data_IF_202388352257
#
_entry.id   IF_202388352257
#
_cell.length_a   1.000
_cell.length_b   1.000
_cell.length_c   1.000
_cell.angle_alpha   90.00
_cell.angle_beta   90.00
_cell.angle_gamma   90.00
#
_symmetry.space_group_name_H-M   'P 1'
#
loop_
_entity.id
_entity.type
_entity.pdbx_description
1 polymer ?
#
# COMPACT_ATOMS: atom_id res chain seq x y z
N UNK A 1 22.53 -32.49 -13.17
CA UNK A 1 22.43 -31.53 -13.66
C UNK A 1 20.81 -31.65 -13.73
N UNK A 2 20.06 -30.67 -13.31
CA UNK A 2 18.66 -30.49 -13.63
C UNK A 2 18.14 -29.25 -13.00
N UNK A 3 18.58 -28.62 -13.41
CA UNK A 3 18.06 -26.97 -13.04
C UNK A 3 16.57 -26.62 -12.90
N UNK A 4 16.50 -27.17 -11.67
CA UNK A 4 14.81 -26.62 -11.33
C UNK A 4 14.71 -25.06 -11.00
N UNK A 5 14.87 -24.38 -11.69
CA UNK A 5 14.28 -22.91 -11.80
C UNK A 5 13.37 -22.66 -11.41
N UNK A 6 12.88 -22.81 -9.75
CA UNK A 6 11.75 -22.28 -9.06
C UNK A 6 11.33 -21.11 -9.88
N UNK A 7 10.67 -20.79 -10.69
CA UNK A 7 9.86 -19.19 -11.08
C UNK A 7 9.92 -18.34 -9.65
N UNK A 8 10.36 -17.74 -10.02
CA UNK A 8 10.71 -16.82 -8.46
C UNK A 8 9.34 -16.01 -8.83
N UNK A 9 8.70 -16.40 -7.85
CA UNK A 9 7.82 -15.62 -6.67
C UNK A 9 8.18 -13.96 -6.95
N UNK A 10 7.67 -13.08 -7.48
CA UNK A 10 7.53 -11.87 -7.55
C UNK A 10 6.56 -11.20 -6.01
N UNK A 11 6.80 -10.77 -5.31
CA UNK A 11 6.58 -10.12 -4.24
C UNK A 11 4.90 -10.06 -4.21
N UNK A 12 4.57 -9.27 -5.63
CA UNK A 12 2.99 -8.94 -6.02
C UNK A 12 2.35 -9.83 -6.49
N UNK A 13 3.60 -11.33 -7.21
CA UNK A 13 2.44 -12.42 -7.98
C UNK A 13 2.36 -13.61 -6.41
N UNK A 14 3.35 -13.24 -5.63
CA UNK A 14 2.99 -15.08 -4.69
C UNK A 14 1.38 -14.51 -4.03
N UNK A 15 0.51 -15.38 -4.11
CA UNK A 15 -1.04 -15.02 -3.22
C UNK A 15 -0.92 -15.82 -2.14
N UNK A 16 0.13 -14.81 -0.99
CA UNK A 16 0.56 -15.49 0.69
C UNK A 16 -0.86 -15.68 0.75
N UNK A 17 -1.20 -16.79 2.05
CA UNK A 17 -2.53 -17.00 2.59
C UNK A 17 -3.00 -15.70 3.33
N UNK A 18 -2.13 -14.91 3.62
CA UNK A 18 -2.11 -13.78 4.22
C UNK A 18 -2.30 -12.53 4.05
N UNK A 19 -2.13 -12.70 2.94
CA UNK A 19 -2.93 -10.86 1.96
C UNK A 19 -4.39 -10.74 1.37
N UNK A 20 -4.96 -10.03 1.97
CA UNK A 20 -6.34 -10.35 1.74
C UNK A 20 -7.04 -9.03 0.98
N UNK A 21 -7.34 -9.35 -0.23
CA UNK A 21 -7.99 -8.21 -0.38
C UNK A 21 -9.30 -7.47 0.33
N UNK A 22 -9.21 -6.66 0.88
CA UNK A 22 -10.18 -6.15 1.34
C UNK A 22 -11.14 -4.49 1.27
N UNK A 23 -11.80 -4.33 2.14
CA UNK A 23 -12.89 -3.33 1.60
C UNK A 23 -11.57 -2.12 2.63
N UNK A 24 -11.82 -0.78 1.86
CA UNK A 24 -10.80 0.13 2.50
C UNK A 24 -11.69 0.85 3.39
N UNK A 25 -11.85 0.71 4.95
CA UNK A 25 -12.76 1.61 5.63
C UNK A 25 -12.22 2.77 5.92
N UNK A 26 -11.65 3.37 5.27
CA UNK A 26 -10.88 4.39 5.37
C UNK A 26 -12.19 5.63 3.89
N UNK A 27 -11.97 4.66 2.78
CA UNK A 27 -12.97 5.21 0.93
C UNK A 27 -14.56 5.06 1.59
N UNK A 28 -14.29 3.83 2.61
CA UNK A 28 -15.94 3.00 2.94
C UNK A 28 -16.50 4.82 3.80
N UNK A 29 -15.97 4.76 5.01
CA UNK A 29 -16.19 5.88 5.63
C UNK A 29 -16.27 7.12 4.84
N UNK A 30 -15.91 7.97 3.82
CA UNK A 30 -15.90 9.06 3.18
C UNK A 30 -17.16 8.60 1.95
N UNK A 31 -17.29 8.15 2.02
CA UNK A 31 -17.87 7.67 0.73
C UNK A 31 -19.81 7.72 1.44
N UNK A 32 -19.68 7.18 2.91
CA UNK A 32 -20.86 7.32 3.67
C UNK A 32 -21.01 8.61 3.91
N UNK A 33 -20.29 9.58 3.98
CA UNK A 33 -20.34 10.70 4.74
C UNK A 33 -21.06 11.08 3.50
N UNK A 34 -20.55 11.06 2.21
CA UNK A 34 -20.69 11.95 1.11
C UNK A 34 -22.63 11.46 0.60
N UNK A 35 -22.36 10.13 0.79
CA UNK A 35 -23.59 9.69 0.59
C UNK A 35 -24.78 10.38 1.32
N UNK A 36 -24.37 10.94 2.62
CA UNK A 36 -25.62 11.45 3.49
C UNK A 36 -25.63 12.82 3.03
N UNK A 37 -24.66 13.46 2.97
CA UNK A 37 -24.49 14.61 2.58
C UNK A 37 -25.33 14.92 1.16
N UNK A 38 -25.48 14.00 0.07
CA UNK A 38 -26.03 13.63 -1.29
C UNK A 38 -27.32 13.56 -1.19
N UNK A 39 -27.34 13.09 -0.23
CA UNK A 39 -29.40 12.73 -0.10
C UNK A 39 -29.91 13.71 0.82
N UNK A 40 -28.82 14.19 1.91
CA UNK A 40 -29.40 15.23 2.50
C UNK A 40 -29.89 16.48 1.65
N UNK A 41 -28.62 16.77 0.64
CA UNK A 41 -29.06 17.75 -0.29
C UNK A 41 -30.33 17.71 -1.35
N UNK A 42 -30.26 16.40 -1.61
CA UNK A 42 -31.71 15.89 -2.18
C UNK A 42 -33.14 16.35 -1.80
N UNK A 43 -32.82 15.58 -0.19
CA UNK A 43 -33.62 15.41 0.51
C UNK A 43 -34.42 16.46 1.12
N UNK A 44 -34.05 18.24 1.11
CA UNK A 44 -33.81 19.50 1.39
C UNK A 44 -34.57 19.88 -0.35
N UNK A 45 -33.92 19.65 -1.20
CA UNK A 45 -34.00 20.05 -2.53
C UNK A 45 -36.37 19.75 -2.55
N UNK A 46 -36.81 18.87 -2.31
CA UNK A 46 -38.31 18.16 -2.21
C UNK A 46 -38.71 18.96 -1.26
N UNK A 47 -38.55 19.62 0.03
CA UNK A 47 -39.21 20.23 0.28
C UNK A 47 -39.41 21.67 0.04
N UNK A 48 -38.15 22.22 -0.48
CA UNK A 48 -38.14 23.87 -0.78
C UNK A 48 -38.93 23.92 -2.73
N UNK A 49 -39.39 23.24 -2.89
CA UNK A 49 -40.34 22.90 -3.87
C UNK A 49 -41.48 23.83 -4.36
N UNK A 50 -41.25 25.07 -3.85
CA UNK A 50 -42.62 25.52 -3.91
C UNK A 50 -42.14 27.16 -3.70
N UNK A 51 -40.67 27.42 -3.46
CA UNK A 51 -40.14 28.69 -2.94
C UNK A 51 -39.22 29.51 -3.72
N UNK A 52 -38.55 29.00 -4.40
CA UNK A 52 -37.37 29.42 -5.44
C UNK A 52 -36.88 28.48 -6.42
N UNK A 53 -37.99 27.95 -7.63
CA UNK A 53 -37.17 27.11 -8.60
C UNK A 53 -35.66 27.11 -9.54
N UNK A 54 -34.87 28.30 -9.32
CA UNK A 54 -33.61 27.95 -9.36
C UNK A 54 -32.93 27.14 -8.89
N UNK A 55 -32.93 27.63 -7.30
CA UNK A 55 -32.17 26.87 -6.24
C UNK A 55 -32.15 25.87 -6.10
N UNK A 56 -33.75 25.54 -6.16
CA UNK A 56 -34.19 23.85 -5.24
C UNK A 56 -33.42 22.97 -6.71
N UNK A 57 -33.54 23.43 -7.96
CA UNK A 57 -33.35 22.82 -9.40
C UNK A 57 -31.64 22.77 -8.69
N UNK A 58 -30.53 23.52 -8.72
CA UNK A 58 -29.15 23.49 -8.50
C UNK A 58 -29.10 22.16 -7.18
N UNK A 59 -29.78 22.53 -6.54
CA UNK A 59 -29.55 21.47 -4.92
C UNK A 59 -29.70 19.99 -5.41
N UNK A 60 -30.70 19.85 -6.35
CA UNK A 60 -31.33 18.39 -6.90
C UNK A 60 -30.62 18.15 -7.73
N UNK A 61 -29.83 18.41 -9.03
CA UNK A 61 -28.97 18.27 -9.62
C UNK A 61 -27.32 17.98 -8.91
N UNK A 62 -27.07 19.10 -8.24
CA UNK A 62 -25.87 18.79 -7.37
C UNK A 62 -25.87 17.79 -6.22
N UNK A 63 -26.95 16.99 -5.63
CA UNK A 63 -27.30 16.29 -4.65
C UNK A 63 -27.29 14.93 -5.37
N UNK A 64 -28.15 14.72 -6.63
CA UNK A 64 -27.34 13.55 -7.35
C UNK A 64 -26.36 13.59 -8.15
N UNK A 65 -25.65 14.18 -8.51
CA UNK A 65 -24.25 14.10 -9.05
C UNK A 65 -23.49 13.59 -7.72
N UNK A 66 -23.47 14.26 -6.64
CA UNK A 66 -22.80 14.63 -5.52
C UNK A 66 -22.92 12.27 -5.07
N UNK A 67 -24.42 12.24 -5.07
CA UNK A 67 -24.83 10.85 -4.42
C UNK A 67 -24.11 9.48 -5.20
N UNK A 68 -24.45 10.47 -7.11
CA UNK A 68 -23.76 9.12 -7.78
C UNK A 68 -22.28 8.94 -7.76
N UNK A 69 -21.56 9.95 -7.93
CA UNK A 69 -20.01 10.39 -7.06
C UNK A 69 -19.62 9.41 -6.20
N UNK A 70 -20.41 9.55 -4.88
CA UNK A 70 -19.99 8.49 -4.01
C UNK A 70 -19.81 7.47 -4.29
N UNK A 71 -21.49 6.82 -4.79
CA UNK A 71 -21.57 5.34 -4.96
C UNK A 71 -20.34 5.03 -6.02
N UNK A 72 -20.20 5.68 -7.38
CA UNK A 72 -18.67 5.22 -8.04
C UNK A 72 -17.78 5.04 -7.26
N UNK A 73 -17.50 6.09 -6.29
CA UNK A 73 -16.08 5.86 -5.17
C UNK A 73 -15.98 4.72 -4.78
N UNK A 74 -17.06 4.51 -3.92
CA UNK A 74 -17.18 3.39 -3.04
C UNK A 74 -16.93 1.93 -4.21
N UNK A 75 -17.47 1.13 -5.09
CA UNK A 75 -17.47 1.02 -5.99
C UNK A 75 -15.90 0.63 -6.49
N UNK A 76 -15.22 1.50 -7.08
CA UNK A 76 -13.81 1.47 -7.10
C UNK A 76 -12.57 1.83 -6.52
N UNK A 77 -12.71 3.07 -5.16
CA UNK A 77 -11.58 2.93 -4.27
C UNK A 77 -11.99 2.22 -3.15
N UNK A 78 -13.04 1.08 -2.78
CA UNK A 78 -12.74 0.00 -1.72
C UNK A 78 -11.83 -1.34 -1.93
N UNK A 79 -11.25 -1.09 -3.06
CA UNK A 79 -10.34 -2.40 -3.14
C UNK A 79 -9.10 -2.05 -2.69
N UNK A 80 -8.77 -2.58 -1.54
CA UNK A 80 -7.26 -1.93 -1.17
C UNK A 80 -6.75 -3.36 -0.27
N UNK A 81 -5.86 -3.21 -0.38
CA UNK A 81 -4.76 -4.12 -0.19
C UNK A 81 -4.21 -4.69 1.52
N UNK A 82 -5.05 -5.67 2.53
CA UNK A 82 -5.13 -5.50 3.74
C UNK A 82 -3.95 -6.79 4.22
N UNK A 83 -3.40 -6.33 5.02
CA UNK A 83 -2.55 -7.90 5.68
C UNK A 83 -3.44 -8.62 6.76
N UNK A 84 -4.27 -9.89 6.50
CA UNK A 84 -5.30 -10.06 7.00
C UNK A 84 -5.04 -10.76 8.16
N UNK A 85 -4.01 -10.77 8.64
CA UNK A 85 -3.68 -11.22 10.13
C UNK A 85 -3.74 -10.00 11.14
N UNK A 86 -3.92 -9.16 10.82
CA UNK A 86 -4.16 -7.49 11.67
C UNK A 86 -5.13 -6.70 10.95
N UNK A 87 -5.64 -7.06 10.09
CA UNK A 87 -6.50 -6.16 8.92
C UNK A 87 -5.90 -4.70 8.57
N UNK A 88 -4.78 -4.64 9.22
CA UNK A 88 -4.40 -3.05 8.71
C UNK A 88 -3.61 -3.36 7.41
N UNK A 89 -3.83 -1.74 6.43
CA UNK A 89 -3.54 -1.95 5.09
C UNK A 89 -2.38 -1.65 4.83
N UNK A 90 -1.62 -2.61 3.81
CA UNK A 90 -0.52 -2.32 3.81
C UNK A 90 0.38 -1.60 2.69
N UNK A 91 0.78 -0.99 2.80
CA UNK A 91 1.90 0.35 1.89
C UNK A 91 2.91 -0.36 1.61
N UNK A 92 2.82 0.17 0.07
CA UNK A 92 3.95 -0.65 -1.14
C UNK A 92 5.04 0.77 -0.54
N UNK A 93 6.15 0.36 -0.66
CA UNK A 93 7.18 1.65 -1.05
C UNK A 93 8.46 0.37 -1.91
N UNK A 94 9.24 1.59 -2.21
CA UNK A 94 10.56 0.96 -2.61
C UNK A 94 11.91 2.14 -2.43
N UNK A 95 13.02 1.28 -2.18
CA UNK A 95 14.34 2.12 -2.25
C UNK A 95 15.06 1.49 -2.55
N UNK A 96 16.36 2.54 -2.83
CA UNK A 96 16.75 2.28 -4.09
C UNK A 96 18.71 2.15 -2.75
N UNK A 97 19.77 0.92 -4.01
CA UNK A 97 21.04 0.67 -2.96
C UNK A 97 21.67 0.40 -4.20
N UNK A 98 23.07 0.36 -4.05
CA UNK A 98 24.31 0.00 -4.92
C UNK A 98 24.52 -1.18 -5.02
N UNK A 99 25.06 -1.67 -6.26
CA UNK A 99 25.15 -3.30 -6.07
C UNK A 99 25.92 -3.82 -5.05
N UNK A 100 27.20 -2.88 -4.65
CA UNK A 100 28.34 -3.29 -3.61
C UNK A 100 27.41 -3.62 -2.47
N UNK A 101 26.31 -2.90 -2.10
CA UNK A 101 26.01 -3.49 -0.74
C UNK A 101 24.89 -4.44 -1.34
N UNK A 102 24.20 -5.28 -1.99
CA UNK A 102 23.56 -6.22 -1.89
C UNK A 102 23.66 -7.06 -1.01
N UNK A 103 24.85 -7.76 -1.15
CA UNK A 103 25.34 -9.12 -0.67
C UNK A 103 25.21 -8.54 1.10
N UNK A 104 25.72 -7.63 1.43
CA UNK A 104 25.53 -6.86 2.51
C UNK A 104 23.88 -6.85 2.92
N UNK A 105 23.61 -6.19 2.33
CA UNK A 105 21.48 -5.98 2.70
C UNK A 105 21.14 -7.42 2.99
N UNK A 106 21.26 -8.99 2.15
CA UNK A 106 21.04 -9.46 1.64
C UNK A 106 21.28 -10.44 3.33
N UNK A 107 22.28 -10.71 3.94
CA UNK A 107 22.94 -10.74 5.03
C UNK A 107 22.12 -10.02 6.33
N UNK A 108 21.74 -8.58 5.93
CA UNK A 108 21.09 -7.99 6.93
C UNK A 108 19.51 -8.34 7.14
N UNK A 109 18.85 -8.47 5.83
CA UNK A 109 17.54 -9.10 5.48
C UNK A 109 17.31 -10.48 6.23
N UNK A 110 18.37 -11.35 6.31
CA UNK A 110 18.29 -12.57 6.78
C UNK A 110 18.69 -13.36 7.90
N UNK A 111 19.81 -12.32 8.76
CA UNK A 111 20.03 -12.00 10.09
C UNK A 111 19.06 -11.06 11.33
N UNK A 112 18.25 -10.82 10.52
CA UNK A 112 17.14 -9.83 11.09
C UNK A 112 18.21 -8.48 11.47
N UNK A 113 19.41 -7.93 11.26
CA UNK A 113 20.17 -7.53 11.55
C UNK A 113 19.73 -5.94 11.82
N UNK A 114 18.74 -5.63 12.17
CA UNK A 114 18.49 -3.97 11.79
C UNK A 114 18.78 -3.56 13.34
N UNK A 115 19.15 -3.82 13.99
CA UNK A 115 20.01 -3.52 15.65
C UNK A 115 20.95 -2.80 15.31
N UNK A 116 21.98 -3.30 14.73
CA UNK A 116 23.38 -3.16 14.54
C UNK A 116 23.27 -2.10 13.15
N UNK A 117 24.08 -0.83 13.51
CA UNK A 117 24.57 -0.05 12.81
C UNK A 117 25.48 -0.28 11.31
N UNK A 118 24.54 -0.57 10.35
CA UNK A 118 25.35 -0.97 9.39
C UNK A 118 25.23 0.45 8.90
N UNK A 119 26.73 0.71 7.55
CA UNK A 119 26.84 1.43 6.46
C UNK A 119 26.10 1.44 5.19
N UNK A 120 25.34 0.74 5.04
CA UNK A 120 24.58 0.73 4.04
C UNK A 120 23.22 2.04 3.89
N UNK A 121 23.72 2.84 3.13
CA UNK A 121 22.71 3.98 2.83
C UNK A 121 21.60 4.06 1.50
N UNK A 122 20.41 4.25 2.19
CA UNK A 122 19.44 4.21 0.57
C UNK A 122 19.98 5.07 0.02
N UNK A 123 20.19 5.26 -1.58
CA UNK A 123 20.48 6.10 -2.42
C UNK A 123 19.53 6.91 -3.16
N UNK A 124 19.38 7.40 -4.11
CA UNK A 124 18.22 8.06 -4.57
C UNK A 124 18.31 7.21 -6.44
N UNK A 125 19.05 6.66 -6.89
CA UNK A 125 19.63 6.39 -8.41
C UNK A 125 20.49 4.77 -7.70
N UNK A 126 20.06 3.76 -7.10
CA UNK A 126 20.96 2.93 -7.33
C UNK A 126 20.71 1.54 -7.90
N UNK A 127 21.50 1.41 -8.61
CA UNK A 127 21.33 -0.46 -9.56
C UNK A 127 20.54 -1.65 -8.72
N UNK A 128 20.37 -2.04 -7.08
CA UNK A 128 19.37 -2.47 -6.66
C UNK A 128 18.37 -1.88 -5.83
N UNK A 129 16.90 -2.14 -6.17
CA UNK A 129 15.82 -1.98 -5.77
C UNK A 129 15.11 -3.02 -4.53
N UNK A 130 14.97 -2.28 -3.77
CA UNK A 130 14.49 -3.30 -2.71
C UNK A 130 12.92 -2.90 -2.76
N UNK A 131 11.96 -3.16 -3.30
CA UNK A 131 10.76 -3.24 -3.05
C UNK A 131 10.19 -3.61 -1.54
N UNK A 132 9.34 -3.26 -0.63
CA UNK A 132 8.62 -3.43 0.54
C UNK A 132 7.04 -3.34 0.40
N UNK A 133 6.57 -3.64 1.81
CA UNK A 133 5.10 -3.83 2.15
C UNK A 133 5.13 -3.98 3.63
N UNK A 134 4.95 -2.48 3.97
CA UNK A 134 4.55 -2.38 5.37
C UNK A 134 3.63 -2.14 5.72
N UNK A 135 2.89 -3.15 6.85
CA UNK A 135 1.43 -2.94 7.66
C UNK A 135 1.12 -1.37 8.28
N UNK A 136 0.21 -1.01 8.11
CA UNK A 136 -0.04 0.53 9.07
C UNK A 136 0.19 0.31 9.85
N UNK A 137 0.16 -0.60 11.22
CA UNK A 137 0.14 -1.08 12.62
C UNK A 137 2.09 -1.06 12.59
N UNK A 138 2.85 -1.56 11.90
CA UNK A 138 4.11 -1.37 11.30
C UNK A 138 4.47 -2.73 12.72
N UNK A 139 3.44 -3.37 12.18
CA UNK A 139 3.82 -5.01 12.79
C UNK A 139 4.07 -6.18 11.90
N UNK A 140 3.75 -5.91 10.53
CA UNK A 140 4.12 -7.00 9.71
C UNK A 140 4.81 -6.03 8.45
N UNK A 141 5.88 -6.80 8.23
CA UNK A 141 6.65 -5.77 7.12
C UNK A 141 6.69 -7.20 5.46
N UNK A 142 6.75 -7.13 4.63
CA UNK A 142 7.29 -8.00 3.96
C UNK A 142 8.60 -7.29 2.65
N UNK A 143 9.64 -7.64 1.68
CA UNK A 143 10.53 -7.32 1.67
C UNK A 143 11.37 -8.32 0.79
N UNK A 144 11.74 -7.67 -0.59
CA UNK A 144 12.55 -8.14 -1.35
C UNK A 144 13.40 -7.53 -2.53
N UNK A 145 15.01 -8.12 -2.62
CA UNK A 145 15.69 -7.61 -2.88
C UNK A 145 15.07 -7.99 -4.76
N UNK A 146 15.65 -6.17 -5.82
CA UNK A 146 15.70 -7.00 -6.62
C UNK A 146 17.22 -6.00 -7.71
N UNK A 147 17.65 -6.54 -8.54
CA UNK A 147 18.83 -6.12 -9.16
C UNK A 147 18.07 -5.55 -10.77
N UNK A 148 18.99 -4.43 -10.96
CA UNK A 148 19.11 -4.22 -12.52
C UNK A 148 19.82 -4.90 -13.11
N UNK A 149 19.15 -5.23 -14.64
CA UNK A 149 20.00 -5.96 -15.09
C UNK A 149 19.73 -5.14 -16.35
N UNK A 150 19.85 -4.91 -17.25
CA UNK A 150 20.33 -3.51 -18.25
C UNK A 150 18.67 -3.89 -18.87
N UNK A 151 17.78 -2.85 -18.60
CA UNK A 151 16.59 -2.91 -19.15
C UNK A 151 15.89 -3.85 -18.40
N UNK A 152 16.19 -4.44 -17.02
CA UNK A 152 14.85 -4.77 -16.57
C UNK A 152 15.19 -5.52 -14.75
N UNK A 153 13.97 -5.01 -14.05
CA UNK A 153 14.44 -5.75 -12.63
C UNK A 153 14.52 -7.33 -12.26
N UNK A 154 15.40 -8.36 -12.07
CA UNK A 154 15.41 -8.99 -12.08
C UNK A 154 15.23 -9.82 -10.40
N UNK A 155 14.78 -10.36 -9.49
CA UNK A 155 14.55 -10.85 -8.21
C UNK A 155 16.00 -11.09 -7.62
N UNK A 156 16.51 -10.44 -6.54
CA UNK A 156 17.91 -10.67 -6.35
C UNK A 156 17.88 -11.65 -4.64
N UNK A 157 16.59 -11.64 -4.35
CA UNK A 157 16.29 -12.63 -3.24
C UNK A 157 14.96 -12.98 -2.59
N UNK A 158 14.62 -14.30 -2.17
CA UNK A 158 13.53 -14.57 -1.58
C UNK A 158 12.36 -13.20 -1.34
N UNK A 159 11.55 -13.46 -1.20
CA UNK A 159 10.61 -12.34 0.29
C UNK A 159 11.14 -12.79 1.35
N UNK A 160 11.08 -11.84 2.01
CA UNK A 160 11.73 -11.66 3.40
C UNK A 160 10.35 -11.19 4.35
N UNK A 161 10.11 -11.77 5.22
CA UNK A 161 8.79 -11.51 6.38
C UNK A 161 9.40 -11.27 7.56
N UNK A 162 9.33 -10.15 7.83
CA UNK A 162 9.07 -9.46 9.29
C UNK A 162 7.76 -9.66 10.17
N UNK A 163 7.88 -9.80 11.50
CA UNK A 163 6.55 -9.51 12.30
C UNK A 163 7.15 -9.12 13.45
N UNK A 164 6.34 -8.42 14.00
CA UNK A 164 6.88 -8.24 15.75
C UNK A 164 7.40 -6.80 15.81
N UNK A 165 8.54 -7.04 16.37
CA UNK A 165 9.80 -6.31 17.06
C UNK A 165 10.60 -6.39 15.45
N UNK A 166 10.76 -6.78 15.07
CA UNK A 166 11.68 -7.06 13.97
C UNK A 166 11.09 -6.49 12.65
N UNK A 167 9.66 -6.20 12.52
CA UNK A 167 8.90 -5.03 11.66
C UNK A 167 8.88 -4.20 11.87
N UNK A 168 9.43 -3.67 13.36
CA UNK A 168 9.40 -2.08 14.19
C UNK A 168 10.62 -1.87 13.82
N UNK A 169 11.69 -2.64 13.63
CA UNK A 169 13.18 -2.43 13.93
C UNK A 169 13.20 -1.80 11.98
N UNK A 170 12.71 -2.71 11.02
CA UNK A 170 12.76 -2.68 9.88
C UNK A 170 12.60 -0.84 9.41
N UNK A 171 10.95 -0.80 10.16
CA UNK A 171 10.73 0.44 9.75
C UNK A 171 11.30 2.07 10.77
N UNK A 172 12.09 1.50 11.83
CA UNK A 172 12.99 2.54 11.87
C UNK A 172 13.64 2.68 10.76
N UNK A 173 14.81 1.92 10.39
CA UNK A 173 15.78 1.68 9.64
C UNK A 173 15.63 2.06 8.26
N UNK A 174 13.91 2.22 7.63
CA UNK A 174 13.56 2.95 6.52
C UNK A 174 13.49 4.15 6.59
N UNK A 175 13.08 4.92 7.98
CA UNK A 175 12.58 6.39 8.45
C UNK A 175 14.03 6.82 8.53
N UNK A 176 15.04 6.35 8.74
CA UNK A 176 16.51 6.89 8.78
C UNK A 176 17.07 6.66 7.43
N UNK A 177 16.72 6.07 6.90
CA UNK A 177 17.38 5.67 5.42
C UNK A 177 19.14 5.07 5.67
N UNK A 178 19.15 4.59 6.56
CA UNK A 178 20.28 3.45 7.26
C UNK A 178 19.94 1.99 7.23
N UNK A 179 20.36 1.42 7.06
CA UNK A 179 20.27 -0.19 6.71
C UNK A 179 21.76 -1.16 7.26
#
# INVERSE_FOLDING_TARGET
MSNTVSTEATLFSTTHPDVVKRTSISSVIISAILCVIGAGAFATSLKMGDSSSTMSMVFMAGGTILFLWAVFRLFWRSKEWVYAPTGSVAKEGACFFDVCDLQALTETLEKKGFETKNDVKVKTNGNVRMDYMISQDKKFVAAQLFRFIPYTYEPASSVFYFTGDDASAFVHCLETSEF
#
